data_IF_121851754091
#
_entry.id   IF_121851754091
#
_cell.length_a   1.000
_cell.length_b   1.000
_cell.length_c   1.000
_cell.angle_alpha   90.00
_cell.angle_beta   90.00
_cell.angle_gamma   90.00
#
_symmetry.space_group_name_H-M   'P 1'
#
loop_
_entity.id
_entity.type
_entity.pdbx_description
1 polymer ?
#
# COMPACT_ATOMS: atom_id res chain seq x y z
N UNK A 1 -18.63 -63.62 -42.59
CA UNK A 1 -17.41 -63.14 -41.90
C UNK A 1 -16.53 -61.80 -41.73
N UNK A 2 -16.05 -61.44 -43.57
CA UNK A 2 -15.29 -60.88 -43.56
C UNK A 2 -15.74 -59.67 -44.03
N UNK A 3 -17.40 -58.80 -43.70
CA UNK A 3 -17.32 -57.76 -43.50
C UNK A 3 -17.46 -57.45 -42.42
N UNK A 4 -17.56 -57.91 -41.13
CA UNK A 4 -17.29 -57.71 -39.65
C UNK A 4 -15.86 -57.34 -39.29
N UNK A 5 -14.59 -58.21 -40.27
CA UNK A 5 -13.20 -57.82 -40.06
C UNK A 5 -13.52 -56.30 -40.37
N UNK A 6 -13.71 -56.37 -41.58
CA UNK A 6 -13.22 -54.64 -42.35
C UNK A 6 -14.22 -53.85 -41.52
N UNK A 7 -15.22 -54.48 -41.37
CA UNK A 7 -15.45 -53.05 -40.11
C UNK A 7 -15.18 -52.10 -38.75
N UNK A 8 -14.86 -53.46 -38.43
CA UNK A 8 -13.67 -53.41 -37.47
C UNK A 8 -12.36 -52.73 -37.72
N UNK A 9 -11.58 -53.16 -38.75
CA UNK A 9 -10.55 -52.42 -38.98
C UNK A 9 -10.90 -50.46 -38.89
N UNK A 10 -12.26 -50.17 -39.66
CA UNK A 10 -12.31 -48.75 -39.90
C UNK A 10 -12.51 -48.43 -38.55
N UNK A 11 -13.31 -48.72 -37.86
CA UNK A 11 -13.49 -48.45 -36.59
C UNK A 11 -12.31 -47.86 -35.97
N UNK A 12 -11.32 -48.97 -35.68
CA UNK A 12 -10.14 -49.00 -35.10
C UNK A 12 -9.16 -47.34 -35.56
N UNK A 13 -9.66 -47.46 -36.92
CA UNK A 13 -8.79 -46.53 -37.98
C UNK A 13 -9.48 -45.40 -37.38
N UNK A 14 -10.66 -45.02 -37.15
CA UNK A 14 -11.49 -43.90 -36.92
C UNK A 14 -10.70 -43.52 -35.65
N UNK A 15 -11.01 -44.36 -34.40
CA UNK A 15 -10.70 -44.38 -33.28
C UNK A 15 -9.00 -44.03 -33.27
N UNK A 16 -7.74 -44.23 -33.97
CA UNK A 16 -6.72 -43.75 -33.90
C UNK A 16 -6.36 -42.42 -34.50
N UNK A 17 -7.60 -41.99 -35.14
CA UNK A 17 -7.30 -40.67 -36.49
C UNK A 17 -7.95 -40.01 -35.05
N UNK A 18 -9.28 -39.83 -34.48
CA UNK A 18 -9.68 -39.20 -33.35
C UNK A 18 -8.39 -38.78 -32.01
N UNK A 19 -7.54 -39.90 -31.89
CA UNK A 19 -6.58 -39.94 -31.00
C UNK A 19 -5.49 -39.02 -31.01
N UNK A 20 -5.47 -39.28 -32.43
CA UNK A 20 -4.20 -38.25 -32.55
C UNK A 20 -4.91 -36.85 -32.85
N UNK A 21 -6.01 -36.56 -33.41
CA UNK A 21 -6.05 -34.88 -33.37
C UNK A 21 -6.47 -34.49 -31.88
N UNK A 22 -7.11 -35.33 -30.93
CA UNK A 22 -6.92 -34.96 -29.47
C UNK A 22 -5.38 -34.85 -28.96
N UNK A 23 -4.60 -35.28 -29.27
CA UNK A 23 -3.20 -35.41 -28.80
C UNK A 23 -2.82 -33.65 -29.65
N UNK A 24 -2.97 -33.55 -30.89
CA UNK A 24 -2.26 -32.81 -31.34
C UNK A 24 -2.99 -31.28 -30.82
N UNK A 25 -4.64 -31.28 -30.72
CA UNK A 25 -5.30 -30.10 -30.17
C UNK A 25 -4.56 -29.85 -28.74
N UNK A 26 -4.57 -30.93 -27.40
CA UNK A 26 -3.99 -30.53 -26.24
C UNK A 26 -2.43 -30.14 -26.77
N UNK A 27 -1.46 -30.48 -27.32
CA UNK A 27 -0.26 -29.65 -27.55
C UNK A 27 -0.08 -28.65 -28.17
N UNK A 28 -0.98 -28.00 -28.94
CA UNK A 28 -1.49 -26.28 -29.50
C UNK A 28 -1.97 -25.87 -28.27
N UNK A 29 -2.66 -26.48 -27.43
CA UNK A 29 -3.17 -25.38 -26.17
C UNK A 29 -2.65 -25.23 -24.80
N UNK A 30 -1.28 -26.58 -24.99
CA UNK A 30 -0.58 -26.94 -24.15
C UNK A 30 0.11 -25.35 -23.51
N UNK A 31 0.27 -24.36 -24.41
CA UNK A 31 1.36 -23.31 -23.89
C UNK A 31 0.18 -22.21 -23.35
N UNK A 32 -0.83 -22.31 -23.63
CA UNK A 32 -1.99 -21.30 -23.07
C UNK A 32 -2.00 -21.56 -21.33
N UNK A 33 -1.86 -22.27 -20.63
CA UNK A 33 -1.64 -22.69 -19.83
C UNK A 33 -0.83 -21.66 -18.91
N UNK A 34 0.56 -21.97 -19.26
CA UNK A 34 1.79 -21.11 -19.40
C UNK A 34 1.77 -19.72 -19.36
N UNK A 35 0.96 -18.92 -20.41
CA UNK A 35 0.88 -17.44 -20.16
C UNK A 35 -0.38 -17.71 -19.67
N UNK A 36 -1.20 -17.65 -19.57
CA UNK A 36 -2.63 -17.75 -17.91
C UNK A 36 -1.47 -17.55 -17.16
N UNK A 37 -0.81 -18.52 -16.39
CA UNK A 37 0.07 -18.36 -15.48
C UNK A 37 1.15 -17.44 -15.16
N UNK A 38 1.84 -16.96 -16.01
CA UNK A 38 3.04 -15.57 -16.09
C UNK A 38 1.95 -14.63 -15.89
N UNK A 39 1.12 -14.32 -17.02
CA UNK A 39 0.57 -13.20 -16.99
C UNK A 39 -0.66 -13.00 -15.09
N UNK A 40 -0.63 -14.00 -14.86
CA UNK A 40 -1.07 -14.18 -13.05
C UNK A 40 0.03 -13.91 -12.34
N UNK A 41 1.06 -14.19 -12.64
CA UNK A 41 2.35 -13.80 -11.85
C UNK A 41 2.30 -12.00 -11.55
N UNK A 42 2.27 -12.15 -12.80
CA UNK A 42 2.99 -10.58 -13.29
C UNK A 42 1.85 -10.03 -12.78
N UNK A 43 0.17 -10.22 -12.62
CA UNK A 43 -0.65 -9.45 -11.98
C UNK A 43 -0.22 -8.88 -10.67
N UNK A 44 0.07 -10.55 -9.57
CA UNK A 44 0.09 -10.24 -8.18
C UNK A 44 1.73 -9.85 -8.06
N UNK A 45 2.10 -8.95 -8.88
CA UNK A 45 3.36 -7.91 -8.44
C UNK A 45 4.46 -8.82 -9.09
N UNK A 46 4.71 -9.77 -9.73
CA UNK A 46 6.31 -9.93 -10.30
C UNK A 46 6.41 -9.21 -11.56
N UNK A 47 7.35 -8.26 -11.35
CA UNK A 47 6.91 -7.52 -12.64
C UNK A 47 8.01 -7.96 -13.77
N UNK A 48 9.07 -8.75 -13.36
CA UNK A 48 9.77 -9.33 -13.95
C UNK A 48 9.59 -11.06 -14.60
N UNK A 49 8.00 -11.17 -14.16
CA UNK A 49 7.85 -12.48 -15.18
C UNK A 49 7.57 -12.20 -16.94
N UNK A 50 7.75 -12.94 -17.18
CA UNK A 50 8.05 -13.04 -19.00
C UNK A 50 7.49 -14.32 -19.31
N UNK A 51 6.58 -14.71 -20.43
CA UNK A 51 6.38 -15.86 -20.60
C UNK A 51 7.41 -16.26 -22.10
N UNK A 52 8.14 -17.20 -22.16
CA UNK A 52 8.88 -18.15 -22.59
C UNK A 52 8.84 -18.35 -23.78
N UNK A 53 9.07 -18.02 -24.40
CA UNK A 53 8.78 -17.83 -26.34
C UNK A 53 9.50 -19.25 -26.98
N UNK A 54 9.13 -20.40 -26.92
CA UNK A 54 10.03 -21.32 -27.32
C UNK A 54 9.83 -20.64 -29.50
N UNK A 55 10.17 -19.96 -29.81
CA UNK A 55 9.96 -19.70 -31.23
C UNK A 55 8.50 -20.32 -32.03
N UNK A 56 7.35 -19.74 -31.36
CA UNK A 56 6.30 -19.85 -31.91
C UNK A 56 5.79 -18.78 -33.32
N UNK A 57 5.58 -18.99 -34.54
CA UNK A 57 5.33 -17.95 -35.37
C UNK A 57 3.96 -17.73 -35.21
N UNK A 58 3.24 -18.35 -34.72
CA UNK A 58 1.73 -18.54 -34.50
C UNK A 58 0.78 -17.56 -33.99
N UNK A 59 -0.25 -17.15 -33.97
CA UNK A 59 -1.28 -16.19 -32.68
C UNK A 59 -0.64 -16.42 -31.32
N UNK A 60 -0.06 -17.62 -30.72
CA UNK A 60 0.53 -17.69 -29.64
C UNK A 60 1.40 -17.07 -29.08
N UNK A 61 2.75 -17.42 -29.86
CA UNK A 61 4.16 -16.98 -30.37
C UNK A 61 3.55 -14.80 -30.25
N UNK A 62 2.70 -14.49 -30.99
CA UNK A 62 2.57 -12.96 -30.85
C UNK A 62 2.08 -12.68 -29.88
N UNK A 63 0.81 -13.26 -29.23
CA UNK A 63 0.09 -12.91 -28.17
C UNK A 63 1.90 -13.00 -27.00
N UNK A 64 2.53 -13.89 -27.12
CA UNK A 64 3.42 -13.59 -25.86
C UNK A 64 4.34 -12.45 -25.87
N UNK A 65 4.51 -12.65 -26.96
CA UNK A 65 5.48 -11.11 -27.34
C UNK A 65 5.20 -10.12 -27.26
N UNK A 66 3.73 -9.84 -27.30
CA UNK A 66 2.70 -8.46 -27.08
C UNK A 66 2.97 -8.66 -25.63
N UNK A 67 2.11 -9.71 -25.10
CA UNK A 67 2.89 -9.46 -23.65
C UNK A 67 4.21 -9.01 -23.03
N UNK A 68 4.99 -9.59 -23.36
CA UNK A 68 6.50 -9.38 -23.02
C UNK A 68 6.62 -7.61 -23.09
N UNK A 69 6.63 -7.37 -24.48
CA UNK A 69 6.96 -5.95 -24.73
C UNK A 69 5.80 -4.77 -23.84
N UNK A 70 4.71 -5.26 -23.19
CA UNK A 70 3.92 -4.49 -22.39
C UNK A 70 4.52 -4.57 -21.09
N UNK A 71 4.91 -6.09 -20.80
CA UNK A 71 5.22 -5.88 -18.95
C UNK A 71 6.89 -5.50 -18.96
N UNK A 72 7.70 -5.42 -20.03
CA UNK A 72 8.72 -4.56 -20.42
C UNK A 72 8.32 -3.07 -20.06
N UNK A 73 7.75 -2.50 -21.15
CA UNK A 73 7.15 -1.29 -20.93
C UNK A 73 6.98 -0.93 -19.35
N UNK A 74 5.86 -1.35 -19.03
CA UNK A 74 5.36 -0.94 -17.71
C UNK A 74 6.33 -1.14 -16.32
N UNK A 75 7.34 -2.26 -16.56
CA UNK A 75 8.17 -2.29 -15.74
C UNK A 75 9.21 -1.29 -15.72
N UNK A 76 9.78 -0.46 -17.10
CA UNK A 76 10.51 0.33 -16.99
C UNK A 76 9.18 1.66 -17.06
N UNK A 77 8.15 2.21 -17.00
CA UNK A 77 7.76 3.24 -16.36
C UNK A 77 7.68 3.07 -14.89
N UNK A 78 7.08 2.35 -14.46
CA UNK A 78 7.39 2.21 -12.91
C UNK A 78 8.94 2.66 -12.05
N UNK A 79 9.77 1.78 -12.47
CA UNK A 79 11.64 1.94 -12.42
C UNK A 79 11.37 3.30 -12.40
N UNK A 80 11.43 4.10 -13.93
CA UNK A 80 11.67 5.62 -14.21
C UNK A 80 10.73 6.47 -13.27
N UNK A 81 9.25 6.18 -12.85
CA UNK A 81 8.69 6.52 -11.89
C UNK A 81 9.39 7.08 -10.42
N UNK A 82 9.80 5.44 -9.98
CA UNK A 82 10.51 5.42 -8.54
C UNK A 82 11.65 6.61 -8.43
N UNK A 83 13.16 6.45 -9.96
CA UNK A 83 13.50 7.27 -9.63
C UNK A 83 13.42 8.98 -9.59
N UNK A 84 11.97 9.03 -10.64
CA UNK A 84 11.63 10.39 -10.69
C UNK A 84 11.10 10.86 -9.17
N UNK A 85 10.69 10.22 -8.53
CA UNK A 85 10.38 10.67 -6.81
C UNK A 85 11.67 10.75 -6.05
N UNK A 86 12.10 9.93 -6.26
CA UNK A 86 13.83 10.02 -5.17
C UNK A 86 14.65 11.10 -6.14
N UNK A 87 14.59 11.35 -7.09
CA UNK A 87 15.76 12.60 -7.38
C UNK A 87 14.70 13.47 -6.85
N UNK A 88 13.47 14.22 -7.52
CA UNK A 88 12.30 15.49 -6.79
C UNK A 88 12.95 15.32 -5.05
N UNK A 89 12.90 14.37 -4.38
CA UNK A 89 13.04 14.22 -3.11
C UNK A 89 14.24 14.90 -2.92
N UNK A 90 15.64 14.85 -3.19
CA UNK A 90 16.29 15.01 -3.21
C UNK A 90 16.71 16.66 -3.99
N UNK A 91 16.17 16.95 -5.07
CA UNK A 91 16.17 18.37 -5.39
C UNK A 91 15.58 19.20 -4.51
N UNK A 92 14.23 18.66 -3.94
CA UNK A 92 13.47 19.70 -2.83
C UNK A 92 14.24 19.83 -1.48
N UNK A 93 14.89 18.86 -0.77
CA UNK A 93 15.27 18.90 0.24
C UNK A 93 16.47 19.86 -0.10
N UNK A 94 17.18 20.03 -0.68
CA UNK A 94 18.02 21.51 -0.99
C UNK A 94 17.89 22.58 -0.78
N UNK A 95 17.09 23.30 -1.37
CA UNK A 95 16.55 24.31 -1.33
C UNK A 95 15.57 25.05 0.08
N UNK A 96 15.12 23.54 0.45
CA UNK A 96 14.54 23.98 1.82
C UNK A 96 15.48 23.84 3.01
N UNK A 97 16.70 23.29 3.11
CA UNK A 97 17.48 23.42 3.95
C UNK A 97 18.59 25.00 3.62
N UNK A 98 18.45 25.42 2.35
CA UNK A 98 19.01 26.55 2.50
C UNK A 98 18.62 27.55 2.60
N UNK A 99 17.16 27.36 2.56
CA UNK A 99 16.28 28.28 2.69
C UNK A 99 16.24 28.64 4.78
N UNK A 100 16.59 27.19 5.41
CA UNK A 100 16.48 26.85 6.83
C UNK A 100 17.83 28.32 7.42
N UNK A 101 18.89 27.46 6.54
CA UNK A 101 20.06 28.25 7.48
C UNK A 101 20.24 29.45 6.90
N UNK A 102 19.20 30.09 5.86
CA UNK A 102 19.02 31.98 5.50
C UNK A 102 17.70 32.37 6.45
N UNK A 103 17.32 31.69 7.44
CA UNK A 103 16.18 32.01 8.07
C UNK A 103 16.76 32.47 9.41
N UNK A 104 18.26 32.00 9.84
CA UNK A 104 18.78 31.83 10.75
C UNK A 104 19.75 33.85 10.97
N UNK A 105 19.36 34.31 9.38
CA UNK A 105 20.31 35.62 9.71
C UNK A 105 19.00 36.78 9.96
N UNK A 106 18.06 36.46 9.98
CA UNK A 106 16.85 37.42 10.38
C UNK A 106 16.57 37.73 11.49
N UNK A 107 16.75 39.05 11.90
CA UNK A 107 16.86 39.33 12.72
C UNK A 107 15.34 39.81 13.82
N UNK A 108 14.21 40.06 13.03
CA UNK A 108 12.84 40.05 13.77
C UNK A 108 13.06 38.56 14.08
N UNK A 109 12.63 38.13 15.39
CA UNK A 109 11.97 36.76 15.61
C UNK A 109 10.67 36.11 15.32
N UNK A 110 9.94 37.24 15.52
CA UNK A 110 8.48 36.82 14.94
C UNK A 110 8.57 36.21 13.07
N UNK A 111 9.38 36.87 12.38
CA UNK A 111 9.54 36.60 11.25
C UNK A 111 10.41 35.56 11.30
N UNK A 112 11.35 35.26 11.72
CA UNK A 112 12.03 34.20 12.11
C UNK A 112 11.36 32.89 12.37
N UNK A 113 10.60 32.51 13.00
CA UNK A 113 9.41 31.71 13.69
C UNK A 113 8.25 31.29 12.35
N UNK A 114 7.84 32.51 11.74
CA UNK A 114 6.88 32.35 10.59
C UNK A 114 7.83 31.27 9.73
N UNK A 115 9.20 32.19 9.74
CA UNK A 115 9.34 31.41 8.30
C UNK A 115 9.84 29.61 8.21
N UNK A 116 10.61 29.82 9.59
CA UNK A 116 10.94 28.10 10.10
C UNK A 116 9.75 27.39 10.09
N UNK A 117 8.48 27.68 10.65
CA UNK A 117 7.67 27.04 10.50
C UNK A 117 6.97 26.54 8.99
N UNK A 118 7.44 27.46 8.05
CA UNK A 118 6.80 27.41 7.32
C UNK A 118 8.02 26.87 5.88
N UNK A 119 9.05 26.59 6.28
CA UNK A 119 10.22 25.58 6.16
C UNK A 119 9.63 23.87 6.75
N UNK A 120 9.93 23.92 7.84
CA UNK A 120 9.31 22.34 8.28
C UNK A 120 7.87 22.16 7.87
N UNK A 121 6.68 23.04 7.44
CA UNK A 121 5.88 22.51 6.49
C UNK A 121 6.10 22.17 4.99
N UNK A 122 6.99 22.90 4.85
CA UNK A 122 7.15 22.36 3.28
C UNK A 122 7.93 20.61 3.25
N UNK A 123 8.96 20.58 4.21
CA UNK A 123 9.52 19.65 4.53
C UNK A 123 8.66 18.42 4.73
N UNK A 124 8.13 18.93 5.86
CA UNK A 124 7.14 17.36 5.72
C UNK A 124 5.76 17.34 4.93
N UNK A 125 5.70 18.15 4.05
CA UNK A 125 4.51 18.08 2.88
C UNK A 125 5.27 17.13 1.48
N UNK A 126 6.39 17.38 1.68
CA UNK A 126 7.10 17.07 0.80
C UNK A 126 7.41 15.21 0.79
N UNK A 127 7.96 15.47 2.21
CA UNK A 127 8.36 13.97 2.46
C UNK A 127 6.78 12.81 2.81
N UNK A 128 5.47 13.01 3.09
CA UNK A 128 4.52 12.62 3.00
C UNK A 128 3.98 12.37 1.41
N UNK A 129 4.13 13.39 0.95
CA UNK A 129 3.94 13.12 -0.71
C UNK A 129 4.97 11.79 -1.28
N UNK A 130 6.27 11.82 -1.42
CA UNK A 130 6.87 10.69 -1.65
C UNK A 130 6.66 9.36 -1.16
N UNK A 131 6.37 9.27 0.07
CA UNK A 131 5.98 8.31 0.72
C UNK A 131 4.49 7.50 0.54
N UNK A 132 4.00 8.65 0.06
CA UNK A 132 1.96 8.21 -0.52
C UNK A 132 2.45 7.38 -1.93
N UNK A 133 3.85 8.04 -2.97
CA UNK A 133 3.65 7.74 -4.08
C UNK A 133 4.43 6.59 -4.10
N UNK A 134 5.76 5.97 -3.43
CA UNK A 134 6.60 5.04 -3.23
C UNK A 134 5.69 4.17 -2.47
N UNK A 135 4.47 4.21 -1.29
CA UNK A 135 4.06 2.76 -1.39
C UNK A 135 3.18 2.48 -2.62
N UNK A 136 2.64 3.14 -3.61
CA UNK A 136 1.86 2.36 -4.41
C UNK A 136 3.07 1.30 -5.45
N UNK A 137 4.34 2.17 -5.46
CA UNK A 137 5.08 1.03 -6.20
C UNK A 137 6.13 -0.12 -5.74
N UNK A 138 6.00 -0.09 -3.82
CA UNK A 138 6.83 -0.78 -3.31
C UNK A 138 6.16 -1.89 -3.46
N UNK A 139 6.92 -3.11 -3.43
CA UNK A 139 6.33 -4.38 -2.77
C UNK A 139 6.62 -4.40 -1.52
N UNK A 140 5.34 -4.82 -1.04
CA UNK A 140 5.20 -5.20 0.69
C UNK A 140 6.51 -6.50 1.12
N UNK A 141 7.24 -5.80 2.54
CA UNK A 141 8.15 -6.87 2.54
C UNK A 141 7.56 -7.20 4.20
N UNK A 142 6.72 -8.57 4.02
CA UNK A 142 5.76 -9.13 5.19
C UNK A 142 6.74 -9.93 6.08
N UNK A 143 6.28 -9.50 7.00
CA UNK A 143 7.26 -10.03 8.16
C UNK A 143 6.39 -10.56 9.35
N UNK A 144 6.45 -11.46 10.63
CA UNK A 144 5.34 -11.65 11.34
C UNK A 144 6.04 -10.98 12.81
N UNK A 145 5.26 -10.09 13.43
CA UNK A 145 5.55 -8.81 14.79
C UNK A 145 4.23 -9.27 15.66
N UNK A 146 4.35 -8.95 16.98
CA UNK A 146 3.61 -8.53 17.76
C UNK A 146 2.89 -7.43 17.40
N UNK A 147 1.70 -6.98 17.50
CA UNK A 147 1.05 -6.05 17.85
C UNK A 147 1.42 -4.66 18.58
N UNK A 148 2.10 -5.34 19.76
CA UNK A 148 3.10 -4.59 20.84
C UNK A 148 4.08 -3.90 20.13
N UNK A 149 5.19 -5.09 18.96
CA UNK A 149 6.28 -4.33 18.38
C UNK A 149 5.81 -3.62 17.53
N UNK A 150 4.24 -3.55 16.79
CA UNK A 150 3.72 -2.14 16.05
C UNK A 150 4.13 -1.05 16.57
N UNK A 151 3.34 -0.82 17.56
CA UNK A 151 2.84 -0.29 18.29
C UNK A 151 4.31 0.54 19.21
N UNK A 152 5.01 0.27 19.52
CA UNK A 152 6.15 0.75 20.02
C UNK A 152 6.97 1.16 18.60
N UNK A 153 7.24 0.83 17.30
CA UNK A 153 8.04 1.30 16.28
C UNK A 153 6.89 2.26 16.03
N UNK A 154 5.69 2.32 15.90
CA UNK A 154 5.07 3.35 15.83
C UNK A 154 4.90 4.77 16.38
N UNK A 155 5.16 4.90 18.18
CA UNK A 155 5.87 5.84 18.85
C UNK A 155 6.75 6.23 18.95
N UNK A 156 8.01 4.97 18.39
CA UNK A 156 9.27 5.75 18.36
C UNK A 156 9.52 6.57 17.08
N UNK A 157 8.46 6.72 16.16
CA UNK A 157 8.57 7.32 14.94
C UNK A 157 7.84 9.02 15.73
N UNK A 158 7.31 8.78 16.35
CA UNK A 158 6.79 9.84 17.56
C UNK A 158 7.43 10.89 18.11
N UNK A 159 8.29 12.05 17.67
CA UNK A 159 9.42 13.05 19.15
C UNK A 159 8.12 13.21 19.92
N UNK A 160 7.62 12.58 21.10
CA UNK A 160 7.00 12.43 22.08
C UNK A 160 8.04 12.91 22.80
N UNK A 161 7.45 14.28 23.45
CA UNK A 161 8.37 15.21 24.84
C UNK A 161 7.90 14.58 26.32
N UNK A 162 6.58 14.07 26.30
CA UNK A 162 5.95 13.58 26.80
C UNK A 162 4.64 12.31 26.82
N UNK A 163 5.53 11.31 27.43
CA UNK A 163 4.62 9.58 27.17
C UNK A 163 3.32 9.77 28.22
N UNK A 164 2.74 10.44 28.97
CA UNK A 164 1.95 10.50 29.40
C UNK A 164 0.86 11.26 28.77
N UNK A 165 1.18 11.32 27.69
CA UNK A 165 -0.03 11.61 26.55
C UNK A 165 -0.66 10.73 25.77
N UNK A 166 0.18 9.67 25.72
CA UNK A 166 -1.06 8.04 25.24
C UNK A 166 -1.13 7.66 26.85
N UNK A 167 -2.15 6.41 26.78
CA UNK A 167 -2.72 5.26 27.54
C UNK A 167 -2.90 4.22 26.34
N UNK A 168 -1.92 3.75 26.98
CA UNK A 168 -1.47 2.28 25.97
C UNK A 168 -2.33 1.25 27.07
N UNK A 169 -2.88 0.51 26.27
CA UNK A 169 -3.91 -0.83 27.01
C UNK A 169 -3.60 -2.06 26.09
N UNK A 170 -2.54 -3.08 26.63
CA UNK A 170 -2.71 -4.19 25.90
C UNK A 170 -3.71 -5.40 26.67
N UNK A 171 -4.71 -5.65 26.05
CA UNK A 171 -5.79 -6.53 26.77
C UNK A 171 -5.06 -7.98 25.71
N UNK A 172 -4.88 -8.07 24.62
CA UNK A 172 -4.31 -9.28 23.92
C UNK A 172 -3.74 -9.11 22.82
N UNK A 173 -2.46 -9.31 23.40
CA UNK A 173 -1.24 -9.17 22.34
C UNK A 173 -2.12 -10.34 20.80
N UNK A 174 -0.96 -9.75 19.73
CA UNK A 174 -1.86 -11.01 19.11
C UNK A 174 -0.14 -10.83 17.47
N UNK A 175 0.44 -11.80 16.59
CA UNK A 175 0.64 -11.59 15.78
C UNK A 175 0.12 -11.21 14.44
N UNK A 176 1.03 -10.55 13.88
CA UNK A 176 0.86 -9.61 12.55
C UNK A 176 1.63 -9.91 11.54
N UNK A 177 0.98 -10.48 10.49
CA UNK A 177 1.99 -10.35 9.06
C UNK A 177 1.67 -9.37 8.03
N UNK A 178 2.89 -8.61 8.30
CA UNK A 178 2.83 -7.18 7.61
C UNK A 178 3.99 -6.46 7.61
N UNK A 179 4.25 -5.46 6.44
CA UNK A 179 5.33 -4.78 6.20
C UNK A 179 5.29 -3.70 7.56
N UNK A 180 5.86 -4.03 8.52
CA UNK A 180 6.60 -3.27 9.64
C UNK A 180 6.32 -1.57 9.52
N UNK A 181 7.12 -1.83 8.48
CA UNK A 181 7.57 -0.15 7.89
C UNK A 181 6.49 0.97 7.99
N UNK A 182 5.55 0.21 7.10
CA UNK A 182 4.64 0.79 6.70
C UNK A 182 3.85 1.05 7.08
N UNK A 183 2.82 -0.10 7.85
CA UNK A 183 1.97 -0.27 9.37
C UNK A 183 2.23 0.74 9.92
N UNK A 184 3.24 0.58 10.56
CA UNK A 184 3.82 1.77 11.58
C UNK A 184 3.92 3.08 11.25
N UNK A 185 4.22 3.37 10.25
CA UNK A 185 3.45 5.10 10.09
C UNK A 185 1.89 5.34 10.05
N UNK A 186 1.16 4.05 9.41
CA UNK A 186 -0.85 4.32 9.48
C UNK A 186 -0.40 4.63 11.05
N UNK A 187 -0.09 3.64 11.95
CA UNK A 187 -0.63 4.00 13.66
C UNK A 187 0.16 5.04 13.95
N UNK A 188 1.50 5.95 13.24
CA UNK A 188 1.73 7.19 13.78
C UNK A 188 0.98 8.16 13.23
N UNK A 189 0.25 8.01 12.29
CA UNK A 189 -0.57 8.94 11.12
C UNK A 189 -1.81 9.09 12.19
N UNK A 190 -2.57 8.09 12.69
CA UNK A 190 -3.36 7.80 13.57
C UNK A 190 -3.28 8.62 15.26
N UNK A 191 -2.30 7.83 15.66
CA UNK A 191 -2.12 8.21 17.12
C UNK A 191 -1.23 9.81 16.76
N UNK A 192 -0.47 10.70 15.64
CA UNK A 192 -0.49 11.99 15.93
C UNK A 192 -1.97 13.03 15.42
N UNK A 193 -2.33 12.70 14.70
CA UNK A 193 -4.16 12.74 14.75
C UNK A 193 -5.14 13.37 15.56
N UNK A 194 -5.36 11.96 16.70
CA UNK A 194 -5.46 11.93 17.81
C UNK A 194 -4.81 12.60 18.57
N UNK A 195 -3.74 13.08 18.79
CA UNK A 195 -2.82 14.10 19.73
C UNK A 195 -3.49 15.51 19.10
N UNK A 196 -3.35 15.71 18.14
CA UNK A 196 -3.88 17.35 17.14
C UNK A 196 -4.83 17.22 17.78
N UNK A 197 -5.93 16.64 17.58
CA UNK A 197 -7.03 17.11 17.53
C UNK A 197 -8.30 16.65 18.90
N UNK A 198 -7.21 16.17 19.69
CA UNK A 198 -8.18 15.36 21.45
C UNK A 198 -8.07 17.31 22.20
N UNK A 199 -9.07 17.26 22.67
CA UNK A 199 -9.48 18.28 23.80
C UNK A 199 -9.11 18.03 24.89
N UNK A 200 -9.25 16.91 25.02
CA UNK A 200 -8.28 15.98 26.51
C UNK A 200 -7.52 15.09 26.30
N UNK A 201 -6.25 14.62 27.13
CA UNK A 201 -5.44 13.94 27.31
C UNK A 201 -5.42 13.17 28.33
N UNK A 202 -4.80 11.89 28.41
CA UNK A 202 -4.19 11.09 27.64
C UNK A 202 -5.54 10.70 26.36
N UNK A 203 -4.68 10.66 25.01
CA UNK A 203 -5.22 9.56 23.96
C UNK A 203 -5.24 8.40 24.09
N UNK A 204 -5.80 7.31 24.26
CA UNK A 204 -6.32 5.78 24.37
C UNK A 204 -5.97 4.92 23.03
N UNK A 205 -4.77 3.86 23.22
CA UNK A 205 -4.56 2.97 22.00
C UNK A 205 -4.42 1.86 22.40
N UNK A 206 -5.86 1.00 22.09
CA UNK A 206 -6.23 0.00 22.73
C UNK A 206 -5.61 -1.28 21.94
N UNK A 207 -5.12 -2.35 22.44
CA UNK A 207 -4.70 -3.93 21.93
C UNK A 207 -5.77 -4.82 22.13
N UNK A 208 -6.83 -5.20 21.12
CA UNK A 208 -7.45 -6.31 21.40
C UNK A 208 -6.95 -7.31 20.49
N UNK A 209 -8.01 -8.48 20.04
CA UNK A 209 -7.76 -9.51 19.43
C UNK A 209 -7.73 -9.60 18.21
N UNK A 210 -7.24 -9.07 17.13
CA UNK A 210 -6.67 -9.06 15.79
C UNK A 210 -7.38 -7.36 15.57
N UNK A 211 -7.56 -6.55 16.80
CA UNK A 211 -7.53 -4.86 16.34
C UNK A 211 -6.81 -4.31 17.68
N UNK A 212 -6.51 -2.88 16.82
CA UNK A 212 -5.77 -1.73 17.72
C UNK A 212 -6.88 -0.65 17.18
N UNK A 213 -6.82 -0.09 18.41
CA UNK A 213 -8.45 0.78 18.38
C UNK A 213 -7.61 2.20 18.42
N UNK A 214 -7.92 3.46 18.38
CA UNK A 214 -6.95 4.71 18.75
C UNK A 214 -8.25 5.48 19.12
N UNK A 215 -8.53 5.80 20.55
CA UNK A 215 -9.37 6.51 20.91
C UNK A 215 -8.87 8.61 21.13
N UNK A 216 -9.83 9.49 21.24
CA UNK A 216 -9.61 10.38 21.80
C UNK A 216 -10.66 11.18 21.47
N UNK A 217 -10.96 12.31 22.82
CA UNK A 217 -12.08 13.29 23.13
C UNK A 217 -12.05 13.96 21.93
N UNK A 218 -13.12 14.41 21.14
CA UNK A 218 -13.33 15.43 19.55
C UNK A 218 -14.38 15.16 19.55
N UNK A 219 -15.08 16.51 18.79
CA UNK A 219 -16.16 16.43 17.90
C UNK A 219 -15.93 15.18 17.03
N UNK A 220 -17.53 14.31 16.87
CA UNK A 220 -17.65 14.02 15.68
C UNK A 220 -17.53 15.05 14.25
N UNK A 221 -16.69 14.22 13.46
CA UNK A 221 -16.56 14.45 12.22
C UNK A 221 -17.62 14.89 11.07
N UNK A 222 -17.45 16.25 10.67
CA UNK A 222 -18.60 17.23 10.11
C UNK A 222 -19.31 16.16 8.68
N UNK A 223 -18.24 14.82 8.00
CA UNK A 223 -18.57 14.48 6.79
C UNK A 223 -18.20 12.76 7.04
N UNK A 224 -18.48 12.47 6.22
CA UNK A 224 -18.32 10.90 6.01
C UNK A 224 -16.92 10.76 6.44
N UNK A 225 -16.42 10.19 6.52
CA UNK A 225 -15.01 8.84 6.72
C UNK A 225 -14.09 9.27 5.48
N UNK A 226 -15.01 8.41 4.11
CA UNK A 226 -14.71 8.96 2.69
C UNK A 226 -14.08 10.09 2.22
N UNK A 227 -14.77 10.98 2.94
CA UNK A 227 -14.11 12.39 2.85
C UNK A 227 -12.87 12.72 3.06
N UNK A 228 -12.96 12.39 4.23
CA UNK A 228 -11.37 12.42 5.00
C UNK A 228 -10.21 11.74 4.32
N UNK A 229 -10.66 10.56 3.72
CA UNK A 229 -9.74 9.65 3.20
C UNK A 229 -9.30 10.09 2.01
N UNK A 230 -9.34 10.92 1.49
CA UNK A 230 -8.97 11.79 0.16
C UNK A 230 -8.35 12.68 0.71
N UNK A 231 -6.71 12.87 -0.38
CA UNK A 231 -6.01 13.93 -0.29
C UNK A 231 -6.04 15.06 0.03
N UNK A 232 -5.38 16.13 0.87
CA UNK A 232 -5.73 17.56 1.16
C UNK A 232 -7.27 17.70 1.53
N UNK A 233 -8.04 16.79 2.15
CA UNK A 233 -9.15 17.20 2.83
C UNK A 233 -8.66 17.68 4.39
N UNK A 234 -9.47 18.63 5.06
CA UNK A 234 -9.52 18.74 6.62
C UNK A 234 -10.39 19.02 6.56
N UNK A 235 -10.96 19.02 8.32
CA UNK A 235 -12.29 19.52 8.83
C UNK A 235 -12.09 21.46 8.99
N UNK A 236 -11.03 21.98 9.11
CA UNK A 236 -10.96 22.95 8.87
C UNK A 236 -9.62 23.88 8.72
N UNK A 237 -9.33 24.40 7.20
CA UNK A 237 -8.44 25.12 6.51
C UNK A 237 -7.49 25.96 7.00
N UNK A 238 -7.54 26.10 8.60
CA UNK A 238 -6.75 26.80 9.51
C UNK A 238 -6.25 26.14 10.58
N UNK A 239 -6.12 24.19 10.33
CA UNK A 239 -5.29 23.70 11.65
C UNK A 239 -3.64 23.10 10.93
N UNK A 240 -2.72 22.66 11.62
CA UNK A 240 -1.80 22.33 11.12
C UNK A 240 -2.05 20.85 10.57
N UNK A 241 -1.38 20.78 9.36
CA UNK A 241 -1.39 19.78 8.75
C UNK A 241 -1.79 20.02 7.48
N UNK A 242 -1.34 18.77 6.15
CA UNK A 242 -2.08 18.78 4.61
C UNK A 242 -3.15 18.03 4.02
N UNK A 243 -3.47 17.22 5.63
CA UNK A 243 -4.73 16.54 4.87
C UNK A 243 -3.85 15.62 4.33
N UNK A 244 -2.96 14.68 4.14
CA UNK A 244 -2.36 13.74 3.72
C UNK A 244 -2.57 12.70 4.50
N UNK A 245 -2.07 12.70 5.93
CA UNK A 245 -1.90 11.32 6.96
C UNK A 245 -2.90 10.74 6.88
N UNK A 246 -4.52 10.50 6.91
CA UNK A 246 -5.68 9.51 6.94
C UNK A 246 -5.60 8.93 5.17
N UNK A 247 -4.96 9.89 4.31
CA UNK A 247 -4.84 9.13 3.08
C UNK A 247 -3.81 8.21 3.29
N UNK A 248 -2.65 8.44 3.58
CA UNK A 248 -1.92 7.55 3.84
C UNK A 248 -2.42 6.32 4.09
N UNK A 249 -2.84 6.74 5.61
CA UNK A 249 -3.49 5.49 6.41
C UNK A 249 -4.32 4.65 5.57
N UNK A 250 -4.96 5.09 4.86
CA UNK A 250 -6.02 4.07 4.20
C UNK A 250 -5.21 3.35 2.73
N UNK A 251 -4.17 4.08 2.38
CA UNK A 251 -3.71 3.40 0.88
C UNK A 251 -2.82 2.68 1.82
N UNK A 252 -1.93 2.45 2.98
CA UNK A 252 -1.05 1.46 3.91
C UNK A 252 -2.46 0.00 4.17
N UNK A 253 -3.31 0.19 4.57
CA UNK A 253 -4.02 -0.62 5.44
C UNK A 253 -4.89 -1.26 4.16
N UNK A 254 -5.16 -0.61 3.02
CA UNK A 254 -5.88 -1.23 1.13
C UNK A 254 -4.65 -2.29 0.66
N UNK A 255 -3.52 -1.78 0.75
CA UNK A 255 -2.14 -2.42 0.30
C UNK A 255 -2.15 -3.99 1.14
N UNK A 256 -2.01 -3.61 2.44
CA UNK A 256 -2.39 -4.68 3.64
C UNK A 256 -3.60 -5.73 3.21
N UNK A 257 -4.48 -5.17 2.88
CA UNK A 257 -6.16 -6.00 2.80
C UNK A 257 -6.43 -6.14 4.06
N UNK A 258 -6.21 -4.73 4.83
CA UNK A 258 -6.82 -4.66 6.56
C UNK A 258 -8.28 -3.91 6.11
N UNK A 259 -8.80 -3.47 7.37
CA UNK A 259 -10.15 -2.92 7.50
C UNK A 259 -9.67 -1.73 7.91
N UNK A 260 -9.93 -0.78 7.70
CA UNK A 260 -9.78 0.75 8.81
C UNK A 260 -11.78 1.06 8.77
N UNK A 261 -11.74 1.18 10.13
CA UNK A 261 -13.46 2.00 10.59
C UNK A 261 -13.20 2.92 11.34
N UNK A 262 -14.07 4.03 11.19
CA UNK A 262 -14.59 5.06 12.53
C UNK A 262 -15.79 4.95 13.03
N UNK A 263 -15.84 5.24 14.14
CA UNK A 263 -16.77 5.61 15.09
C UNK A 263 -16.76 6.75 15.91
N UNK A 264 -17.70 7.04 16.41
CA UNK A 264 -18.64 8.12 17.28
C UNK A 264 -18.63 8.15 18.68
N UNK A 265 -18.29 7.41 19.85
CA UNK A 265 -19.03 7.02 21.11
C UNK A 265 -18.76 7.78 22.07
N UNK A 266 -19.57 7.89 22.94
CA UNK A 266 -19.45 9.36 23.71
C UNK A 266 -18.65 10.36 24.02
N UNK A 267 -18.45 10.94 22.97
CA UNK A 267 -17.50 12.48 22.61
C UNK A 267 -16.25 12.16 22.03
N UNK A 268 -16.49 10.43 22.22
CA UNK A 268 -14.66 9.98 21.35
C UNK A 268 -14.63 9.66 19.80
N UNK A 269 -14.12 10.23 19.31
CA UNK A 269 -13.55 9.38 17.76
C UNK A 269 -13.04 8.15 17.85
N UNK A 270 -13.21 7.15 17.76
CA UNK A 270 -12.63 5.92 17.59
C UNK A 270 -12.07 5.52 16.08
N UNK A 271 -10.84 5.25 15.93
CA UNK A 271 -10.20 4.81 14.42
C UNK A 271 -9.51 3.03 15.14
N UNK A 272 -10.45 2.58 14.17
CA UNK A 272 -9.82 0.89 14.80
C UNK A 272 -9.28 -0.06 12.85
N UNK A 273 -8.39 -0.56 13.20
CA UNK A 273 -7.77 -1.02 12.43
C UNK A 273 -7.49 -2.66 12.66
N UNK A 274 -8.82 -3.43 11.76
CA UNK A 274 -8.61 -4.76 12.11
C UNK A 274 -7.74 -5.61 10.96
N UNK A 275 -6.77 -6.43 11.81
CA UNK A 275 -5.46 -6.80 11.09
C UNK A 275 -5.75 -8.38 11.04
N UNK A 276 -6.73 -8.78 10.63
CA UNK A 276 -7.05 -9.99 10.19
C UNK A 276 -7.60 -9.70 8.34
N UNK A 277 -6.76 -10.34 7.71
CA UNK A 277 -7.71 -10.51 6.25
C UNK A 277 -8.81 -11.07 5.90
N UNK A 278 -9.70 -9.89 5.88
CA UNK A 278 -10.89 -9.96 5.04
C UNK A 278 -10.87 -11.43 4.15
N UNK A 279 -11.83 -12.45 4.49
CA UNK A 279 -11.99 -13.67 3.71
C UNK A 279 -12.47 -13.13 2.37
#
# INVERSE_FOLDING_TARGET
MRDKTVLNILICIDILVLLLIFFYIVKILSPIKNITKEITNFANGNLSARIDIKKSNDEIGILANSFNQMATSLEKFIKTKEELLRDIGHELRTPIAKGKFAIEKIENESQKELFKKIFIDLETLTNELIELEKLELTKLNLTTFSAETLILEALSKLYLEDESKIELNINQDFKITADLYYLSIAIKNLIDNALKYTQELPIIVDINKNEIKISNKAKELSKDLEYYLKPFTQELSHRNGFGLGLSIVKKIIDKHQYKLSYEYIDGYIVFKIYLSKSL
#
